data_IF_665563241344
#
_entry.id   IF_665563241344
#
_cell.length_a   1.000
_cell.length_b   1.000
_cell.length_c   1.000
_cell.angle_alpha   90.00
_cell.angle_beta   90.00
_cell.angle_gamma   90.00
#
_symmetry.space_group_name_H-M   'P 1'
#
loop_
_entity.id
_entity.type
_entity.pdbx_description
1 polymer ?
#
# COMPACT_ATOMS: atom_id res chain seq x y z
N UNK A 1 -53.42 16.61 65.04
CA UNK A 1 -51.95 15.77 65.16
C UNK A 1 -51.27 16.05 64.04
N UNK A 2 -50.34 16.54 63.85
CA UNK A 2 -49.10 16.43 63.03
C UNK A 2 -49.64 15.27 61.44
N UNK A 3 -49.77 15.32 59.99
CA UNK A 3 -48.94 16.52 59.33
C UNK A 3 -47.16 16.04 58.80
N UNK A 4 -47.11 15.12 58.00
CA UNK A 4 -46.06 15.34 57.18
C UNK A 4 -46.64 14.61 55.75
N UNK A 5 -46.73 15.43 54.38
CA UNK A 5 -45.39 16.42 53.80
C UNK A 5 -44.74 15.05 52.97
N UNK A 6 -45.36 14.41 51.54
CA UNK A 6 -44.74 15.40 50.34
C UNK A 6 -43.32 14.60 49.73
N UNK A 7 -43.16 14.19 48.49
CA UNK A 7 -42.11 14.17 47.81
C UNK A 7 -42.13 13.40 46.25
N UNK A 8 -42.64 14.35 45.23
CA UNK A 8 -42.49 13.53 43.90
C UNK A 8 -40.86 14.10 43.98
N UNK A 9 -40.10 13.29 43.57
CA UNK A 9 -38.70 13.11 42.64
C UNK A 9 -38.43 12.50 41.61
N UNK A 10 -38.43 12.89 40.25
CA UNK A 10 -37.83 12.39 39.40
C UNK A 10 -36.09 12.71 39.14
N UNK A 11 -35.63 11.32 38.81
CA UNK A 11 -34.28 11.46 39.17
C UNK A 11 -33.53 10.65 37.74
N UNK A 12 -33.78 11.73 36.73
CA UNK A 12 -32.79 11.21 35.45
C UNK A 12 -31.11 10.77 36.12
N UNK A 13 -30.91 9.77 35.63
CA UNK A 13 -29.48 9.46 35.34
C UNK A 13 -28.88 9.04 34.26
N UNK A 14 -28.44 9.83 33.22
CA UNK A 14 -27.66 10.00 32.34
C UNK A 14 -26.41 9.14 32.89
N UNK A 15 -26.27 8.21 32.58
CA UNK A 15 -24.74 7.24 32.59
C UNK A 15 -24.66 7.08 31.28
N UNK A 16 -23.67 7.08 30.50
CA UNK A 16 -23.03 7.02 29.34
C UNK A 16 -22.19 5.94 29.85
N UNK A 17 -22.30 4.58 29.88
CA UNK A 17 -21.50 3.31 29.44
C UNK A 17 -21.14 3.52 28.10
N UNK A 18 -19.73 4.04 28.20
CA UNK A 18 -18.92 3.74 27.19
C UNK A 18 -18.59 1.95 27.76
N UNK A 19 -19.53 1.76 26.95
CA UNK A 19 -19.17 -0.05 26.51
C UNK A 19 -17.97 0.03 25.67
N UNK A 20 -16.89 0.15 26.17
CA UNK A 20 -15.98 -0.89 25.38
C UNK A 20 -16.03 -2.61 25.72
N UNK A 21 -16.95 -2.76 24.73
CA UNK A 21 -17.30 -4.16 24.16
C UNK A 21 -15.63 -4.64 23.76
N UNK A 22 -15.07 -5.23 24.86
CA UNK A 22 -13.92 -6.01 24.63
C UNK A 22 -14.20 -6.88 23.34
N UNK A 23 -14.34 -6.66 22.40
CA UNK A 23 -14.49 -7.92 20.69
C UNK A 23 -13.67 -9.04 21.62
N UNK A 24 -14.62 -10.24 21.72
CA UNK A 24 -13.21 -11.40 22.05
C UNK A 24 -12.40 -11.84 20.67
N UNK A 25 -11.32 -11.70 20.89
CA UNK A 25 -10.17 -11.72 19.82
C UNK A 25 -10.61 -13.20 19.33
N UNK A 26 -11.02 -13.72 17.96
CA UNK A 26 -10.91 -15.07 17.95
C UNK A 26 -9.28 -15.32 17.48
N UNK A 27 -9.48 -16.75 18.40
CA UNK A 27 -7.90 -17.48 18.26
C UNK A 27 -7.87 -18.71 17.44
N UNK A 28 -7.04 -18.69 16.36
CA UNK A 28 -7.22 -19.64 15.33
C UNK A 28 -6.20 -20.92 15.94
N UNK A 29 -6.57 -22.04 16.09
CA UNK A 29 -5.38 -23.19 16.02
C UNK A 29 -5.56 -24.32 15.60
N UNK A 30 -4.74 -25.05 15.11
CA UNK A 30 -4.49 -26.23 14.38
C UNK A 30 -5.38 -27.65 13.86
N UNK A 31 -6.01 -27.22 12.80
CA UNK A 31 -6.48 -28.60 12.17
C UNK A 31 -7.36 -28.06 11.19
N UNK A 32 -7.01 -27.62 9.80
CA UNK A 32 -8.03 -26.79 9.03
C UNK A 32 -8.41 -25.17 9.15
N UNK A 33 -7.09 -24.73 9.18
CA UNK A 33 -6.79 -23.81 9.64
C UNK A 33 -7.38 -22.03 8.52
N UNK A 34 -7.31 -22.91 7.21
CA UNK A 34 -8.27 -21.80 6.29
C UNK A 34 -9.51 -22.07 6.80
N UNK A 35 -10.41 -23.00 7.07
CA UNK A 35 -11.84 -22.86 7.21
C UNK A 35 -12.00 -22.36 8.36
N UNK A 36 -10.93 -22.29 9.97
CA UNK A 36 -10.91 -21.08 10.52
C UNK A 36 -10.81 -19.71 10.33
N UNK A 37 -10.39 -19.56 9.30
CA UNK A 37 -10.06 -18.06 9.23
C UNK A 37 -11.46 -17.82 8.21
N UNK A 38 -11.41 -18.18 7.42
CA UNK A 38 -12.59 -18.53 7.03
C UNK A 38 -14.27 -18.18 7.71
N UNK A 39 -14.06 -19.31 8.74
CA UNK A 39 -15.24 -18.79 10.01
C UNK A 39 -15.54 -17.68 10.75
N UNK A 40 -13.97 -17.29 10.73
CA UNK A 40 -13.86 -16.31 11.74
C UNK A 40 -14.70 -14.56 10.89
N UNK A 41 -13.81 -14.48 9.56
CA UNK A 41 -14.36 -13.84 8.53
C UNK A 41 -16.17 -13.72 8.40
N UNK A 42 -16.46 -14.99 8.33
CA UNK A 42 -17.85 -15.09 8.43
C UNK A 42 -18.64 -14.46 9.67
N UNK A 43 -18.02 -15.23 10.77
CA UNK A 43 -18.37 -14.54 12.07
C UNK A 43 -18.39 -12.53 12.34
N UNK A 44 -17.58 -12.28 11.79
CA UNK A 44 -16.90 -10.68 11.21
C UNK A 44 -17.75 -10.30 10.71
N UNK A 45 -18.31 -10.54 9.57
CA UNK A 45 -19.11 -9.97 8.90
C UNK A 45 -20.78 -9.77 8.94
N UNK A 46 -20.82 -11.10 9.65
CA UNK A 46 -22.74 -11.32 11.04
C UNK A 46 -22.70 -10.08 11.72
N UNK A 47 -21.10 -9.36 12.26
CA UNK A 47 -21.90 -8.73 13.31
C UNK A 47 -21.42 -7.76 12.66
N UNK A 48 -20.82 -6.75 11.65
CA UNK A 48 -20.60 -5.84 11.02
C UNK A 48 -19.09 -5.49 11.32
N UNK A 49 -18.60 -6.44 12.18
CA UNK A 49 -17.04 -5.97 12.87
C UNK A 49 -16.40 -7.48 13.17
N UNK A 50 -15.36 -7.08 13.16
CA UNK A 50 -14.35 -8.38 14.08
C UNK A 50 -13.03 -7.83 14.16
N UNK A 51 -12.25 -8.70 15.36
CA UNK A 51 -10.61 -8.56 15.40
C UNK A 51 -10.20 -10.28 15.11
N UNK A 52 -9.27 -10.28 13.97
CA UNK A 52 -8.77 -11.88 13.83
C UNK A 52 -7.12 -11.42 14.57
N UNK A 53 -6.60 -13.03 15.22
CA UNK A 53 -5.41 -13.07 14.96
C UNK A 53 -4.66 -13.76 14.60
N UNK A 54 -3.52 -14.65 13.56
CA UNK A 54 -3.35 -15.53 13.65
C UNK A 54 -2.42 -16.03 14.75
N UNK A 55 -2.07 -17.30 14.55
CA UNK A 55 -1.53 -18.09 15.73
C UNK A 55 -0.60 -19.01 14.78
N UNK A 56 -0.47 -19.06 13.47
CA UNK A 56 0.60 -19.73 12.85
C UNK A 56 0.21 -19.18 11.46
N UNK A 57 0.95 -19.74 10.15
CA UNK A 57 0.90 -19.38 9.11
C UNK A 57 0.31 -20.38 8.14
N UNK A 58 -0.92 -19.70 7.71
CA UNK A 58 -1.41 -20.27 6.99
C UNK A 58 -1.46 -20.76 5.46
N UNK A 59 -2.13 -22.06 4.59
CA UNK A 59 -2.30 -21.87 3.37
C UNK A 59 -3.39 -22.51 3.40
N UNK A 60 -4.14 -21.66 2.24
CA UNK A 60 -5.57 -21.45 1.48
C UNK A 60 -5.42 -22.47 0.28
N UNK A 61 -6.95 -23.32 0.98
CA UNK A 61 -6.99 -24.61 0.26
C UNK A 61 -8.19 -24.61 -0.74
N UNK A 62 -9.13 -23.20 0.18
CA UNK A 62 -10.09 -22.54 -0.79
C UNK A 62 -10.12 -21.18 -0.40
N UNK A 63 -11.59 -20.47 -1.47
CA UNK A 63 -11.62 -19.08 -1.28
C UNK A 63 -11.85 -18.42 -0.16
N UNK A 64 -11.40 -17.55 0.79
CA UNK A 64 -12.33 -17.08 1.39
C UNK A 64 -13.44 -16.08 1.23
N UNK A 65 -14.53 -15.47 2.24
CA UNK A 65 -16.02 -15.06 2.16
C UNK A 65 -15.44 -13.67 2.09
N UNK A 66 -15.92 -12.98 1.15
CA UNK A 66 -15.72 -10.87 0.84
C UNK A 66 -15.98 -10.68 2.44
N UNK A 67 -14.85 -9.22 2.85
CA UNK A 67 -15.20 -9.15 3.71
C UNK A 67 -16.10 -7.88 3.07
N UNK A 68 -17.05 -7.75 4.15
CA UNK A 68 -18.60 -6.70 4.55
C UNK A 68 -18.66 -5.90 5.53
N UNK A 69 -17.80 -6.31 6.77
CA UNK A 69 -17.84 -5.55 7.86
C UNK A 69 -16.71 -4.66 7.71
N UNK A 70 -16.01 -3.62 9.08
CA UNK A 70 -15.44 -3.73 9.46
C UNK A 70 -14.32 -4.78 10.36
N UNK A 71 -13.63 -5.42 10.06
CA UNK A 71 -12.88 -6.44 10.03
C UNK A 71 -11.23 -6.07 10.33
N UNK A 72 -10.34 -6.24 11.46
CA UNK A 72 -9.21 -5.98 11.85
C UNK A 72 -8.04 -7.76 11.40
N UNK A 73 -7.00 -7.87 10.68
CA UNK A 73 -6.35 -8.77 11.57
C UNK A 73 -4.59 -8.65 11.70
N UNK A 74 -5.29 -9.14 12.48
CA UNK A 74 -3.04 -9.24 13.33
C UNK A 74 -2.10 -10.29 12.66
N UNK A 75 -1.27 -10.21 12.12
CA UNK A 75 -0.75 -11.44 11.69
C UNK A 75 -0.16 -11.85 12.51
N UNK A 76 0.37 -11.40 13.53
CA UNK A 76 1.52 -11.46 14.84
C UNK A 76 2.89 -11.84 14.04
N UNK A 77 3.03 -11.47 12.66
CA UNK A 77 4.35 -12.18 12.11
C UNK A 77 4.24 -13.39 11.27
N UNK A 78 3.10 -13.99 10.73
CA UNK A 78 2.57 -15.06 10.66
C UNK A 78 2.36 -14.44 8.86
N UNK A 79 2.45 -15.45 7.72
CA UNK A 79 1.78 -15.54 6.78
C UNK A 79 0.62 -16.08 6.47
N UNK A 80 -0.43 -15.77 5.08
CA UNK A 80 -1.23 -16.23 4.53
C UNK A 80 -1.33 -16.33 3.19
N UNK A 81 -0.90 -17.78 2.43
CA UNK A 81 -0.55 -18.13 1.36
C UNK A 81 -1.46 -18.02 0.50
N UNK A 82 -1.74 -17.83 -0.60
CA UNK A 82 -2.90 -18.44 -1.60
C UNK A 82 -2.55 -19.10 -2.23
N UNK A 83 -1.95 -20.59 -2.21
CA UNK A 83 -0.87 -21.29 -3.04
C UNK A 83 -1.30 -21.23 -4.10
N UNK A 84 -0.33 -20.09 -4.62
CA UNK A 84 -0.43 -19.80 -6.13
C UNK A 84 -1.78 -20.20 -6.65
N UNK A 85 -2.92 -20.63 -6.30
CA UNK A 85 -4.20 -20.60 -6.67
C UNK A 85 -5.49 -19.60 -6.31
N UNK A 86 -5.11 -19.10 -5.28
CA UNK A 86 -6.18 -18.52 -4.55
C UNK A 86 -5.57 -16.67 -4.41
N UNK A 87 -6.38 -15.76 -4.68
CA UNK A 87 -6.83 -14.59 -4.27
C UNK A 87 -6.98 -14.69 -2.92
N UNK A 88 -6.61 -13.94 -1.74
CA UNK A 88 -6.38 -14.11 -0.17
C UNK A 88 -7.72 -13.04 0.21
N UNK A 89 -7.87 -12.32 -0.19
CA UNK A 89 -9.23 -11.19 0.25
C UNK A 89 -9.68 -10.21 -0.70
N UNK A 90 -10.76 -10.41 -0.82
CA UNK A 90 -12.22 -9.14 -1.43
C UNK A 90 -12.87 -8.62 -0.09
N UNK A 91 -12.33 -7.21 -0.41
CA UNK A 91 -12.95 -6.15 0.31
C UNK A 91 -14.35 -5.85 -0.05
N UNK A 92 -15.52 -6.24 0.20
CA UNK A 92 -16.64 -5.59 -0.95
C UNK A 92 -17.65 -4.64 0.21
N UNK A 93 -17.75 -3.22 -0.21
CA UNK A 93 -18.62 -2.60 0.66
C UNK A 93 -17.72 -2.24 2.69
N UNK A 94 -16.89 -3.40 2.33
CA UNK A 94 -16.27 -3.67 4.13
C UNK A 94 -15.06 -2.64 4.31
N UNK A 95 -14.49 -2.62 5.36
CA UNK A 95 -13.24 -2.04 5.33
C UNK A 95 -11.93 -3.40 6.63
N UNK A 96 -11.14 -3.11 5.77
CA UNK A 96 -10.16 -3.81 6.14
C UNK A 96 -9.03 -3.78 6.83
N UNK A 97 -8.42 -3.72 7.76
CA UNK A 97 -7.11 -3.55 8.54
C UNK A 97 -6.41 -4.55 8.82
N UNK A 98 -4.81 -4.54 8.35
CA UNK A 98 -4.12 -5.81 8.39
C UNK A 98 -3.32 -5.40 8.89
N UNK A 99 -2.54 -6.30 9.75
CA UNK A 99 -0.83 -5.49 10.36
C UNK A 99 -0.52 -6.60 10.44
N UNK A 100 1.21 -6.47 10.92
CA UNK A 100 2.53 -7.81 10.98
C UNK A 100 1.91 -8.73 10.44
N UNK A 101 2.04 -8.69 9.07
CA UNK A 101 1.18 -10.03 7.98
C UNK A 101 2.07 -10.25 6.97
N UNK A 102 2.03 -11.24 6.91
CA UNK A 102 2.64 -11.80 4.98
C UNK A 102 1.72 -12.21 3.95
N UNK A 103 1.16 -11.54 3.08
CA UNK A 103 0.49 -11.89 2.21
C UNK A 103 1.42 -12.62 0.86
N UNK A 104 1.06 -13.94 0.48
CA UNK A 104 1.98 -14.36 -0.55
C UNK A 104 1.27 -15.43 -0.96
N UNK A 105 2.12 -15.51 -2.60
CA UNK A 105 1.66 -16.64 -3.35
C UNK A 105 0.67 -16.51 -3.63
N UNK A 106 -0.32 -15.31 -3.75
CA UNK A 106 -2.07 -15.29 -4.30
C UNK A 106 -1.80 -14.85 -5.55
N UNK A 107 -2.60 -15.25 -6.59
CA UNK A 107 -3.05 -15.56 -7.53
C UNK A 107 -4.75 -15.00 -7.69
N UNK A 108 -4.75 -14.02 -8.16
CA UNK A 108 -6.06 -12.97 -8.71
C UNK A 108 -6.20 -13.66 -10.11
N UNK A 109 -7.57 -14.01 -11.15
CA UNK A 109 -7.54 -14.18 -12.19
C UNK A 109 -7.44 -13.28 -13.28
N UNK A 110 -8.01 -11.76 -12.49
CA UNK A 110 -8.08 -10.52 -13.08
C UNK A 110 -7.54 -9.13 -12.14
N UNK A 111 -8.02 -9.19 -11.27
CA UNK A 111 -7.67 -8.15 -10.49
C UNK A 111 -7.16 -8.26 -9.18
N UNK A 112 -5.92 -7.55 -8.82
CA UNK A 112 -5.60 -7.91 -7.22
C UNK A 112 -4.84 -9.45 -6.76
N UNK A 113 -3.86 -9.44 -6.95
CA UNK A 113 -3.12 -11.40 -6.60
C UNK A 113 -3.60 -11.07 -5.15
N UNK A 114 -3.35 -10.39 -4.05
CA UNK A 114 -3.44 -10.91 -2.61
C UNK A 114 -4.76 -10.09 -2.40
N UNK A 115 -5.10 -8.76 -2.57
CA UNK A 115 -6.14 -8.19 -2.31
C UNK A 115 -6.89 -7.55 -3.47
N UNK A 116 -8.34 -8.14 -3.57
CA UNK A 116 -8.63 -6.93 -4.00
C UNK A 116 -10.20 -6.09 -3.84
N UNK A 117 -9.83 -5.14 -3.85
CA UNK A 117 -10.52 -3.70 -3.36
C UNK A 117 -11.87 -3.26 -4.35
N UNK A 118 -13.34 -3.79 -4.18
CA UNK A 118 -14.29 -3.07 -4.86
C UNK A 118 -15.42 -1.86 -4.16
N UNK A 119 -16.16 -1.68 -4.64
CA UNK A 119 -17.43 -0.89 -4.33
C UNK A 119 -17.20 0.23 -2.74
N UNK A 120 -16.82 1.03 -2.32
CA UNK A 120 -17.03 1.64 -1.24
C UNK A 120 -15.82 1.06 -0.46
N UNK A 121 -14.79 0.07 -0.79
CA UNK A 121 -14.03 -0.53 0.05
C UNK A 121 -12.83 0.12 0.55
N UNK A 122 -12.62 0.35 1.73
CA UNK A 122 -11.38 0.42 2.52
C UNK A 122 -10.39 -0.35 3.31
N UNK A 123 -9.31 -0.01 2.93
CA UNK A 123 -7.47 -0.97 3.38
C UNK A 123 -6.84 -0.26 4.22
N UNK A 124 -6.27 -0.15 4.88
CA UNK A 124 -5.46 -0.39 6.08
C UNK A 124 -4.45 -1.41 6.10
N UNK A 125 -3.38 -1.47 5.85
CA UNK A 125 -1.95 -2.37 5.44
C UNK A 125 -0.92 -1.67 6.07
N UNK A 126 -0.83 -1.90 7.65
CA UNK A 126 0.99 -1.55 8.36
C UNK A 126 1.59 -2.31 8.46
N UNK A 127 2.62 -2.48 8.26
CA UNK A 127 3.62 -3.18 8.45
C UNK A 127 3.73 -4.93 8.27
N UNK A 128 3.01 -4.64 6.82
CA UNK A 128 2.44 -5.65 5.96
C UNK A 128 3.42 -6.13 4.86
N UNK A 129 3.93 -7.40 4.95
CA UNK A 129 4.76 -8.16 3.16
C UNK A 129 3.75 -8.73 2.26
N UNK A 130 3.54 -8.25 0.87
CA UNK A 130 3.00 -9.02 -0.56
C UNK A 130 4.40 -9.46 -0.79
N UNK A 131 4.37 -10.92 -1.13
CA UNK A 131 5.59 -11.24 -1.78
C UNK A 131 4.72 -12.58 -2.80
N UNK A 132 5.23 -12.38 -3.73
CA UNK A 132 5.40 -13.17 -5.28
C UNK A 132 3.65 -13.17 -5.41
N UNK A 133 3.01 -12.16 -5.24
CA UNK A 133 1.86 -12.15 -5.52
C UNK A 133 1.32 -12.08 -7.58
N UNK A 134 -0.01 -12.35 -7.59
CA UNK A 134 0.20 -12.76 -9.18
C UNK A 134 -1.48 -12.04 -9.26
N UNK A 135 -1.46 -11.09 -10.86
CA UNK A 135 -2.61 -10.68 -11.42
C UNK A 135 -2.87 -10.60 -12.51
N UNK A 136 -3.91 -10.27 -12.86
CA UNK A 136 -3.50 -9.14 -14.21
C UNK A 136 -3.39 -7.94 -14.48
N UNK A 137 -3.99 -7.42 -13.54
CA UNK A 137 -4.00 -6.00 -13.01
C UNK A 137 -3.40 -6.45 -11.00
N UNK A 138 -2.82 -4.78 -10.81
CA UNK A 138 -2.55 -5.34 -9.02
C UNK A 138 -1.96 -6.24 -8.88
N UNK A 139 -0.66 -6.73 -9.61
CA UNK A 139 -0.25 -8.10 -8.96
C UNK A 139 -0.19 -8.65 -7.07
N UNK A 140 0.06 -7.33 -6.12
CA UNK A 140 -0.54 -8.26 -4.97
C UNK A 140 -2.00 -7.37 -4.87
N UNK A 141 -2.07 -5.97 -5.06
CA UNK A 141 -3.56 -5.20 -4.47
C UNK A 141 -4.31 -4.31 -5.69
N UNK A 142 -5.36 -4.46 -5.92
CA UNK A 142 -6.49 -3.72 -7.38
C UNK A 142 -7.30 -3.39 -7.15
N UNK A 143 -7.36 -1.97 -6.88
CA UNK A 143 -8.71 -1.80 -6.60
C UNK A 143 -9.54 -1.10 -8.33
N UNK A 144 -10.89 -1.26 -8.08
CA UNK A 144 -11.96 -1.17 -8.89
C UNK A 144 -12.61 -0.01 -8.68
N UNK A 145 -12.98 0.68 -9.66
CA UNK A 145 -13.95 1.84 -9.91
C UNK A 145 -14.87 1.78 -8.37
N UNK A 146 -14.73 3.20 -8.10
CA UNK A 146 -15.87 3.50 -6.94
C UNK A 146 -15.54 3.14 -5.61
N UNK A 147 -14.25 3.37 -5.36
CA UNK A 147 -13.63 2.48 -3.84
C UNK A 147 -13.70 3.48 -3.15
N UNK A 148 -12.97 4.13 -1.72
CA UNK A 148 -13.20 4.29 -0.71
C UNK A 148 -11.47 4.79 -0.84
N UNK A 149 -10.84 4.29 0.13
CA UNK A 149 -8.93 4.88 0.69
C UNK A 149 -8.42 3.23 0.73
N UNK A 150 -7.63 3.78 0.17
CA UNK A 150 -6.07 2.82 0.19
C UNK A 150 -5.08 3.52 0.91
N UNK A 151 -4.58 2.87 2.27
CA UNK A 151 -3.90 2.98 3.04
C UNK A 151 -2.49 2.60 3.45
N UNK A 152 -1.34 2.50 2.97
CA UNK A 152 -0.11 1.58 3.38
C UNK A 152 0.74 2.43 3.81
N UNK A 153 1.26 1.54 5.00
CA UNK A 153 2.30 2.11 6.09
C UNK A 153 3.31 1.08 6.41
N UNK A 154 4.88 1.40 6.58
CA UNK A 154 5.98 0.51 7.09
C UNK A 154 5.64 -0.67 6.37
N UNK A 155 5.36 -1.44 5.18
CA UNK A 155 5.49 -2.76 4.16
C UNK A 155 6.14 -2.46 3.37
N UNK A 156 6.28 -3.73 3.01
CA UNK A 156 6.99 -4.32 1.80
C UNK A 156 6.13 -4.82 0.59
N UNK A 157 6.15 -4.81 -0.79
CA UNK A 157 5.84 -4.97 -1.75
C UNK A 157 6.99 -5.76 -2.57
N UNK A 158 7.31 -7.19 -2.79
CA UNK A 158 8.22 -7.57 -3.20
C UNK A 158 8.36 -8.72 -4.31
N UNK A 159 8.65 -9.23 -5.62
CA UNK A 159 8.38 -9.98 -6.60
C UNK A 159 6.66 -10.14 -7.21
N UNK A 160 6.04 -9.25 -7.04
CA UNK A 160 4.80 -9.21 -7.09
C UNK A 160 4.55 -9.07 -8.84
N UNK A 161 3.44 -9.37 -9.39
CA UNK A 161 4.05 -9.51 -10.79
C UNK A 161 2.51 -9.33 -11.16
N UNK A 162 2.13 -8.69 -12.81
CA UNK A 162 1.04 -7.98 -13.23
C UNK A 162 1.09 -8.31 -14.56
N UNK A 163 0.10 -9.06 -15.42
CA UNK A 163 0.04 -9.35 -16.54
C UNK A 163 -0.42 -8.27 -17.48
N UNK A 164 -0.23 -6.97 -16.97
CA UNK A 164 -0.92 -5.88 -17.17
C UNK A 164 -0.17 -4.48 -16.86
N UNK A 165 -0.63 -4.05 -16.20
CA UNK A 165 -0.10 -3.10 -14.88
C UNK A 165 -0.27 -2.88 -13.69
N UNK A 166 0.67 -2.20 -12.95
CA UNK A 166 0.57 -2.01 -11.15
C UNK A 166 1.35 -3.45 -11.17
N UNK A 167 2.69 -4.04 -11.26
CA UNK A 167 3.24 -5.08 -10.69
C UNK A 167 3.06 -5.54 -9.24
N UNK A 168 2.99 -3.98 -8.60
CA UNK A 168 2.29 -4.25 -7.13
C UNK A 168 0.57 -4.13 -7.38
N UNK A 169 0.75 -2.58 -7.39
CA UNK A 169 -0.65 -1.96 -6.96
C UNK A 169 -1.00 -1.39 -8.52
N UNK A 170 -2.09 -1.76 -8.39
CA UNK A 170 -3.05 -1.02 -9.63
C UNK A 170 -4.60 -0.40 -9.40
N UNK A 171 -4.28 0.86 -9.33
CA UNK A 171 -5.03 2.31 -8.15
C UNK A 171 -5.93 2.37 -9.17
N UNK A 172 -6.91 2.56 -9.38
CA UNK A 172 -8.20 3.45 -9.88
C UNK A 172 -9.35 4.21 -8.85
N UNK A 173 -9.94 5.26 -8.73
CA UNK A 173 -10.71 5.90 -8.37
C UNK A 173 -10.10 6.28 -6.00
N UNK A 174 -10.82 6.83 -5.72
CA UNK A 174 -11.32 7.16 -4.37
C UNK A 174 -9.71 7.83 -3.91
N UNK A 175 -8.52 7.22 -3.02
CA UNK A 175 -7.37 7.70 -2.11
C UNK A 175 -6.87 6.88 -1.93
N UNK A 176 -5.24 6.54 -2.36
CA UNK A 176 -4.31 6.02 -2.17
C UNK A 176 -3.28 7.02 -1.20
N UNK A 177 -2.84 6.44 -0.38
CA UNK A 177 -1.87 7.14 0.49
C UNK A 177 -0.80 5.68 1.18
N UNK A 178 0.42 5.94 0.21
CA UNK A 178 1.74 5.43 0.91
C UNK A 178 2.59 5.59 1.57
N UNK A 179 3.22 5.48 2.26
CA UNK A 179 3.83 6.24 3.23
C UNK A 179 5.43 5.00 4.03
N UNK A 180 6.40 5.51 4.38
CA UNK A 180 7.29 4.41 5.02
C UNK A 180 7.87 3.17 4.03
N UNK A 181 7.24 2.99 2.88
CA UNK A 181 7.48 1.08 2.27
C UNK A 181 8.19 1.42 1.37
N UNK A 182 8.37 0.06 0.83
CA UNK A 182 9.31 -0.55 0.05
C UNK A 182 8.80 -1.41 -1.19
N UNK A 183 8.96 -1.26 -2.33
CA UNK A 183 8.32 -1.69 -3.67
C UNK A 183 9.61 -2.34 -4.31
N UNK A 184 10.13 -3.29 -4.36
CA UNK A 184 11.20 -4.19 -5.06
C UNK A 184 10.78 -5.50 -5.79
N UNK A 185 11.30 -5.43 -7.03
CA UNK A 185 11.54 -6.19 -8.00
C UNK A 185 10.14 -6.42 -8.25
N UNK A 186 9.00 -5.61 -8.13
CA UNK A 186 7.75 -6.18 -9.18
C UNK A 186 8.15 -5.46 -10.45
N UNK A 187 6.99 -6.69 -10.97
CA UNK A 187 7.34 -6.54 -12.63
C UNK A 187 5.80 -6.40 -13.30
N UNK A 188 5.57 -5.47 -13.91
CA UNK A 188 4.19 -5.50 -14.85
C UNK A 188 4.71 -5.50 -16.40
N UNK A 189 3.92 -6.40 -17.12
CA UNK A 189 4.51 -6.70 -18.90
C UNK A 189 4.58 -5.50 -19.35
N UNK A 190 3.08 -4.18 -19.28
CA UNK A 190 3.00 -3.06 -20.08
C UNK A 190 3.00 -1.72 -19.80
N UNK A 191 2.62 -1.66 -18.59
CA UNK A 191 2.50 -0.28 -17.27
C UNK A 191 3.36 0.00 -16.30
N UNK A 192 2.28 0.08 -15.51
CA UNK A 192 4.07 0.72 -14.29
C UNK A 192 4.02 -0.82 -13.16
N UNK A 193 5.31 -0.89 -13.32
CA UNK A 193 6.29 -2.12 -12.91
C UNK A 193 5.92 -2.21 -11.06
N UNK A 194 5.93 -1.18 -10.54
CA UNK A 194 5.24 -1.20 -8.91
C UNK A 194 4.04 -0.77 -8.64
N UNK A 195 3.52 0.64 -9.18
CA UNK A 195 1.82 1.42 -8.77
C UNK A 195 2.18 2.11 -10.34
N UNK A 196 1.01 1.60 -10.46
CA UNK A 196 0.00 2.28 -11.70
C UNK A 196 -1.24 2.96 -11.33
N UNK A 197 -0.91 4.39 -11.00
CA UNK A 197 -2.10 5.26 -10.98
C UNK A 197 -3.06 5.70 -11.67
N UNK A 198 -4.63 4.96 -12.13
CA UNK A 198 -5.27 5.28 -13.30
C UNK A 198 -6.09 6.82 -12.79
N UNK A 199 -6.79 6.75 -11.52
CA UNK A 199 -7.99 7.87 -11.42
C UNK A 199 -7.83 7.97 -9.90
N UNK A 200 -8.52 9.42 -9.71
CA UNK A 200 -8.39 9.89 -7.73
C UNK A 200 -7.22 10.23 -7.82
N UNK A 201 -7.13 10.41 -6.46
CA UNK A 201 -5.96 11.15 -5.78
C UNK A 201 -4.87 10.06 -5.40
N UNK A 202 -3.63 10.28 -5.37
CA UNK A 202 -2.30 9.11 -5.04
C UNK A 202 -1.53 10.14 -4.17
N UNK A 203 -1.06 9.96 -2.78
CA UNK A 203 -0.26 10.56 -2.41
C UNK A 203 1.09 9.41 -1.91
N UNK A 204 2.49 9.53 -2.00
CA UNK A 204 3.23 8.54 -1.91
C UNK A 204 4.41 9.07 -1.53
N UNK A 205 5.19 8.56 -0.42
CA UNK A 205 5.93 9.30 0.09
C UNK A 205 6.91 8.57 0.73
N UNK A 206 8.22 9.12 1.85
CA UNK A 206 8.74 8.47 2.43
C UNK A 206 9.14 6.94 1.85
N UNK A 207 9.24 6.84 0.63
CA UNK A 207 9.61 4.99 0.19
C UNK A 207 10.33 5.19 -0.95
N UNK A 208 11.09 3.70 -0.57
CA UNK A 208 11.95 2.96 -1.77
C UNK A 208 11.22 2.30 -2.91
N UNK A 209 11.37 2.61 -4.23
CA UNK A 209 11.09 1.82 -5.28
C UNK A 209 12.58 1.30 -5.45
N UNK A 210 13.12 -0.36 -6.25
CA UNK A 210 13.77 -0.37 -6.64
C UNK A 210 13.66 -2.21 -7.27
N UNK A 211 14.68 -1.81 -8.47
CA UNK A 211 14.41 -2.98 -9.17
C UNK A 211 13.19 -3.37 -9.66
N UNK A 212 11.82 -2.35 -9.73
CA UNK A 212 11.16 -3.00 -10.66
C UNK A 212 11.09 -2.69 -12.03
N UNK A 213 10.18 -3.77 -12.67
CA UNK A 213 10.14 -3.39 -14.37
C UNK A 213 8.81 -3.23 -14.87
N UNK A 214 8.96 -2.24 -15.41
CA UNK A 214 7.10 -2.04 -16.44
C UNK A 214 7.42 -1.33 -18.03
N UNK A 215 6.92 -2.01 -18.91
CA UNK A 215 6.68 -1.65 -20.03
C UNK A 215 6.66 -0.03 -20.65
N UNK A 216 5.72 0.71 -19.46
CA UNK A 216 5.99 2.05 -19.89
C UNK A 216 6.78 2.72 -18.69
N UNK A 217 6.62 2.50 -17.47
CA UNK A 217 7.25 2.90 -16.37
C UNK A 217 7.92 2.03 -15.31
N UNK A 218 9.08 1.89 -14.92
CA UNK A 218 9.78 0.96 -13.95
C UNK A 218 8.87 0.58 -12.95
N UNK A 219 9.21 2.25 -12.01
CA UNK A 219 9.15 1.86 -10.65
C UNK A 219 6.72 2.58 -10.87
N UNK A 220 6.88 3.58 -11.37
CA UNK A 220 5.45 4.27 -11.29
C UNK A 220 5.33 4.94 -12.44
N UNK A 221 3.92 4.57 -13.25
CA UNK A 221 3.13 5.10 -13.95
C UNK A 221 2.03 5.80 -13.56
N UNK A 222 1.60 7.16 -14.38
CA UNK A 222 0.59 7.91 -13.84
C UNK A 222 -0.48 8.03 -14.90
N UNK A 223 -1.28 7.27 -14.82
CA UNK A 223 -2.31 7.02 -16.23
C UNK A 223 -3.60 8.12 -16.61
N UNK A 224 -3.68 8.74 -15.42
CA UNK A 224 -5.04 9.71 -15.23
C UNK A 224 -4.93 10.26 -13.94
N UNK A 225 -4.35 9.59 -12.34
CA UNK A 225 -4.84 10.29 -11.27
C UNK A 225 -3.62 11.51 -11.04
N UNK A 226 -4.44 12.50 -9.88
CA UNK A 226 -3.25 13.57 -9.56
C UNK A 226 -2.67 12.16 -8.64
N UNK A 227 -0.97 12.25 -8.66
CA UNK A 227 -0.01 11.96 -8.00
C UNK A 227 1.53 12.38 -7.42
N UNK A 228 1.23 12.75 -6.12
CA UNK A 228 2.10 13.16 -5.11
C UNK A 228 3.19 12.48 -4.93
N UNK A 229 4.17 12.67 -4.97
CA UNK A 229 5.60 11.67 -4.83
C UNK A 229 6.11 12.75 -3.97
N UNK A 230 6.94 12.43 -3.04
CA UNK A 230 7.84 12.84 -2.22
C UNK A 230 8.51 12.09 -0.83
N UNK A 231 9.76 12.64 -1.08
CA UNK A 231 11.16 11.78 -0.17
C UNK A 231 10.73 10.37 -0.48
N UNK A 232 11.27 10.01 -2.21
CA UNK A 232 11.17 9.01 -2.46
C UNK A 232 12.68 8.55 -2.94
N UNK A 233 13.31 7.16 -3.03
CA UNK A 233 13.73 6.69 -3.79
C UNK A 233 13.47 5.72 -5.06
N UNK A 234 14.20 6.20 -6.07
CA UNK A 234 13.71 5.17 -6.73
C UNK A 234 15.16 5.17 -7.43
N UNK A 235 15.05 4.03 -7.20
CA UNK A 235 16.79 3.12 -8.08
C UNK A 235 17.01 1.57 -8.83
N UNK A 236 17.56 1.66 -9.85
CA UNK A 236 17.83 0.09 -10.70
C UNK A 236 16.02 0.01 -11.17
N UNK A 237 15.24 1.04 -11.33
CA UNK A 237 13.91 0.50 -11.96
C UNK A 237 14.22 0.66 -13.17
N UNK A 238 13.02 -0.52 -14.21
CA UNK A 238 13.71 -0.48 -15.66
C UNK A 238 12.26 -0.20 -16.34
N UNK A 239 12.36 0.34 -17.61
CA UNK A 239 11.02 0.56 -18.63
C UNK A 239 11.73 0.53 -20.15
N UNK A 240 10.51 0.50 -20.93
CA UNK A 240 11.00 0.90 -22.38
C UNK A 240 10.56 2.56 -22.31
N UNK A 241 9.99 2.86 -21.32
CA UNK A 241 9.59 4.38 -21.45
C UNK A 241 10.62 5.38 -19.89
N UNK A 242 9.86 5.61 -19.09
CA UNK A 242 10.33 5.97 -17.66
C UNK A 242 10.77 5.15 -17.20
N UNK A 243 12.27 4.83 -16.79
CA UNK A 243 12.86 4.00 -16.09
C UNK A 243 12.66 4.34 -14.26
N UNK A 244 12.30 5.63 -13.28
CA UNK A 244 11.65 5.65 -12.57
C UNK A 244 10.10 6.20 -12.42
N UNK A 245 10.28 6.52 -13.40
CA UNK A 245 8.67 7.16 -13.35
C UNK A 245 7.86 7.82 -14.69
N UNK A 246 6.93 7.53 -15.31
CA UNK A 246 6.51 7.78 -16.53
C UNK A 246 4.81 8.29 -16.21
N UNK A 247 4.72 9.70 -16.91
CA UNK A 247 3.53 10.00 -16.78
C UNK A 247 2.74 9.60 -18.33
N UNK A 248 1.41 9.51 -18.64
CA UNK A 248 0.82 9.36 -19.67
C UNK A 248 -0.05 10.49 -19.63
N UNK A 249 -1.33 10.25 -18.46
CA UNK A 249 -1.76 11.34 -18.21
C UNK A 249 -2.32 12.23 -16.58
N UNK A 250 -3.39 12.98 -16.57
CA UNK A 250 -3.78 13.11 -15.03
C UNK A 250 -1.86 14.35 -14.68
N UNK A 251 -1.93 14.01 -13.49
CA UNK A 251 -0.95 15.69 -13.02
C UNK A 251 0.37 14.44 -12.31
N UNK A 252 1.51 14.65 -12.00
CA UNK A 252 2.40 14.03 -11.53
C UNK A 252 3.47 15.31 -10.61
N UNK A 253 3.35 15.61 -9.63
CA UNK A 253 4.04 15.93 -8.78
C UNK A 253 5.36 15.34 -7.62
N UNK A 254 6.55 15.89 -8.23
CA UNK A 254 7.56 14.97 -8.17
C UNK A 254 8.62 15.81 -7.21
N UNK A 255 8.85 16.07 -5.61
CA UNK A 255 9.75 16.57 -4.87
C UNK A 255 10.64 15.72 -3.89
N UNK A 256 11.77 16.73 -3.71
CA UNK A 256 12.51 15.89 -2.74
C UNK A 256 12.93 14.32 -2.61
N UNK A 257 13.37 13.70 -4.02
CA UNK A 257 13.08 12.86 -4.32
C UNK A 257 14.34 12.52 -4.71
N UNK A 258 15.36 10.95 -4.64
CA UNK A 258 16.95 10.38 -4.83
C UNK A 258 16.16 9.86 -6.09
N UNK A 259 16.83 9.65 -7.39
CA UNK A 259 16.40 8.95 -8.45
C UNK A 259 17.82 8.33 -9.29
N UNK A 260 17.86 6.80 -9.59
CA UNK A 260 19.18 6.71 -9.92
C UNK A 260 18.99 5.64 -10.99
N UNK A 261 19.18 5.85 -12.16
CA UNK A 261 19.27 4.70 -12.97
C UNK A 261 20.66 3.70 -13.69
N UNK A 262 20.25 2.84 -14.09
CA UNK A 262 21.24 1.88 -14.65
C UNK A 262 22.02 2.57 -16.11
N UNK A 263 21.25 3.36 -16.50
CA UNK A 263 22.07 3.87 -17.80
C UNK A 263 21.07 3.15 -18.97
N UNK A 264 19.76 4.00 -19.75
CA UNK A 264 19.36 3.58 -20.76
C UNK A 264 18.77 4.37 -21.01
N UNK A 265 17.41 4.53 -20.62
CA UNK A 265 16.56 5.33 -20.81
C UNK A 265 16.21 6.71 -19.74
N UNK A 266 15.27 7.50 -19.98
CA UNK A 266 15.00 8.79 -19.01
C UNK A 266 14.59 8.40 -18.01
N UNK A 267 15.00 8.57 -16.32
CA UNK A 267 14.60 8.19 -15.23
C UNK A 267 13.36 8.79 -15.41
N UNK A 268 12.88 10.04 -15.97
CA UNK A 268 11.31 11.13 -15.77
C UNK A 268 11.08 10.84 -17.30
N UNK A 269 10.04 10.40 -17.59
CA UNK A 269 9.29 10.68 -19.02
C UNK A 269 7.85 10.94 -18.37
N UNK A 270 7.47 12.12 -19.92
CA UNK A 270 5.84 11.97 -20.08
C UNK A 270 5.99 13.40 -19.50
N UNK A 271 6.24 14.03 -19.22
CA UNK A 271 6.59 15.53 -18.85
C UNK A 271 5.44 15.81 -17.62
N UNK A 272 6.78 16.01 -16.06
CA UNK A 272 5.90 16.17 -14.86
C UNK A 272 5.79 17.21 -14.76
N UNK A 273 4.37 17.54 -14.38
CA UNK A 273 3.48 19.02 -13.91
C UNK A 273 4.79 19.79 -12.95
N UNK A 274 5.19 19.09 -12.14
CA UNK A 274 6.06 19.62 -11.05
C UNK A 274 7.18 18.61 -10.65
N UNK A 275 8.83 19.10 -10.87
CA UNK A 275 9.76 18.70 -10.04
C UNK A 275 10.60 19.00 -10.10
N UNK A 276 10.75 19.33 -8.48
CA UNK A 276 11.55 20.18 -7.73
C UNK A 276 12.56 19.66 -6.49
N UNK A 277 13.50 19.94 -6.18
CA UNK A 277 13.93 19.47 -4.86
C UNK A 277 15.23 18.16 -5.13
N UNK A 278 14.62 17.62 -6.38
CA UNK A 278 14.47 16.07 -6.57
C UNK A 278 16.76 16.18 -7.46
N UNK A 279 16.91 15.18 -6.46
CA UNK A 279 18.86 14.59 -7.35
C UNK A 279 18.26 13.13 -7.84
N UNK A 280 18.43 13.41 -9.39
CA UNK A 280 18.32 13.01 -10.21
C UNK A 280 20.00 12.18 -10.85
N UNK A 281 20.19 11.51 -11.28
CA UNK A 281 21.20 10.47 -12.05
C UNK A 281 21.59 11.45 -13.26
N UNK A 282 20.88 11.37 -14.21
CA UNK A 282 20.50 11.72 -15.68
C UNK A 282 19.80 13.45 -16.25
N UNK A 283 19.55 13.74 -15.31
CA UNK A 283 19.10 14.77 -14.93
C UNK A 283 16.87 14.75 -15.49
N UNK A 284 16.75 14.06 -16.28
CA UNK A 284 15.73 13.87 -16.48
C UNK A 284 13.95 14.01 -15.40
N UNK A 285 14.80 13.33 -14.24
CA UNK A 285 13.44 13.90 -13.02
C UNK A 285 14.30 15.62 -12.24
N UNK A 286 15.41 15.92 -12.87
CA UNK A 286 15.81 17.76 -12.07
C UNK A 286 16.31 18.40 -12.91
N UNK A 287 16.35 19.62 -13.16
CA UNK A 287 17.50 20.09 -13.67
C UNK A 287 18.44 20.58 -13.18
N UNK A 288 18.88 20.30 -11.90
CA UNK A 288 20.13 20.36 -11.00
C UNK A 288 19.45 20.10 -9.43
N UNK A 289 20.73 19.65 -8.91
CA UNK A 289 21.82 19.03 -8.98
C UNK A 289 21.29 17.10 -9.44
N UNK A 290 22.93 16.89 -9.99
CA UNK A 290 22.43 15.95 -10.72
C UNK A 290 24.02 14.73 -10.52
N UNK A 291 23.82 13.40 -10.73
CA UNK A 291 25.02 12.57 -10.55
C UNK A 291 24.47 11.08 -9.91
N UNK A 292 25.79 10.46 -9.19
CA UNK A 292 25.91 9.74 -8.44
C UNK A 292 25.09 10.04 -6.61
N UNK A 293 24.39 9.21 -6.62
CA UNK A 293 23.62 9.57 -5.60
C UNK A 293 24.81 9.12 -4.01
N UNK A 294 25.78 8.06 -4.47
CA UNK A 294 26.47 7.01 -3.27
C UNK A 294 25.43 7.12 -2.67
N UNK A 295 24.82 5.73 -2.45
CA UNK A 295 23.74 5.12 -2.50
C UNK A 295 24.56 3.85 -1.47
N UNK A 296 24.26 3.06 -0.60
CA UNK A 296 24.56 1.90 0.50
C UNK A 296 24.18 0.75 0.08
N UNK A 297 24.30 -0.08 0.23
CA UNK A 297 23.50 -1.41 0.05
C UNK A 297 22.14 -1.69 0.83
N UNK A 298 20.94 -1.78 -0.09
CA UNK A 298 19.61 -2.02 0.44
C UNK A 298 19.52 -2.74 1.97
N UNK A 299 19.37 -2.34 2.74
CA UNK A 299 18.91 -2.32 4.40
C UNK A 299 17.76 -2.32 4.64
N UNK A 300 17.61 -2.73 5.92
CA UNK A 300 16.11 -2.41 7.11
C UNK A 300 14.84 -3.31 6.02
N UNK A 301 13.90 -3.14 7.06
CA UNK A 301 12.85 -3.71 6.90
C UNK A 301 11.34 -2.59 6.85
N UNK A 302 10.90 -1.81 6.52
CA UNK A 302 10.86 -1.92 4.88
C UNK A 302 12.03 -1.71 4.15
N UNK A 303 12.82 -2.08 3.30
CA UNK A 303 14.25 -1.93 2.60
C UNK A 303 14.21 -0.22 2.43
N UNK A 304 15.37 0.10 2.44
CA UNK A 304 16.09 1.27 2.19
C UNK A 304 17.43 1.44 1.62
N UNK A 305 17.67 2.23 0.82
CA UNK A 305 19.21 2.55 0.98
C UNK A 305 19.79 3.75 1.83
N UNK A 306 20.82 3.43 2.47
CA UNK A 306 21.47 5.03 2.88
C UNK A 306 22.45 5.52 2.06
N UNK A 307 22.85 7.08 2.61
CA UNK A 307 23.62 7.53 1.73
C UNK A 307 24.83 7.32 2.39
N UNK A 308 25.84 6.96 1.33
CA UNK A 308 27.24 6.81 2.07
C UNK A 308 27.74 8.45 2.28
N UNK A 309 28.69 8.17 3.35
CA UNK A 309 29.62 9.39 3.50
C UNK A 309 30.40 9.99 2.28
N UNK A 310 30.24 11.52 2.68
CA UNK A 310 30.89 12.10 1.52
C UNK A 310 29.66 12.16 0.54
N UNK A 311 28.45 11.66 0.10
CA UNK A 311 26.87 11.49 -0.97
C UNK A 311 27.05 12.97 -0.94
N UNK A 312 26.55 13.65 -2.43
CA UNK A 312 26.89 14.41 -3.24
C UNK A 312 25.12 15.11 -2.98
N UNK A 313 24.18 13.88 -2.53
CA UNK A 313 22.75 13.83 -2.67
C UNK A 313 22.61 14.55 -0.70
N UNK A 314 23.54 14.64 -0.03
CA UNK A 314 23.43 15.13 1.19
C UNK A 314 23.41 16.85 1.12
N UNK A 315 22.32 17.37 1.45
CA UNK A 315 22.03 18.93 1.32
C UNK A 315 21.97 19.39 0.10
N UNK A 316 21.64 18.46 -0.47
CA UNK A 316 21.24 18.79 -2.18
C UNK A 316 20.22 19.65 -2.76
N UNK A 317 19.54 19.03 -1.82
CA UNK A 317 17.66 20.02 -1.99
C UNK A 317 18.08 21.74 -1.74
N UNK A 318 17.12 22.55 -2.44
CA UNK A 318 17.19 23.71 -2.50
C UNK A 318 16.79 24.38 -1.59
N UNK A 319 16.98 24.80 -0.77
CA UNK A 319 16.46 25.24 0.85
C UNK A 319 15.24 26.15 0.54
N UNK A 320 14.88 26.70 -0.63
CA UNK A 320 13.97 27.15 -1.49
C UNK A 320 12.53 26.65 -0.82
N UNK A 321 12.52 25.42 -1.31
CA UNK A 321 11.70 23.80 -1.42
C UNK A 321 11.81 23.54 -0.14
N UNK A 322 12.58 23.47 0.68
CA UNK A 322 12.21 22.81 2.06
C UNK A 322 11.10 23.30 2.91
N UNK A 323 9.80 22.65 3.31
CA UNK A 323 9.19 23.49 4.22
C UNK A 323 9.44 23.83 5.14
N UNK A 324 8.99 25.07 5.78
CA UNK A 324 9.94 25.36 7.19
C UNK A 324 8.49 24.22 7.88
N UNK A 325 9.70 23.54 8.97
CA UNK A 325 9.10 22.68 10.18
C UNK A 325 8.66 23.88 11.07
N UNK A 326 7.18 23.89 11.30
CA UNK A 326 6.97 24.64 12.66
C UNK A 326 6.85 23.27 13.82
#
# INVERSE_FOLDING_TARGET
MVLKRSGLITAILLGLMLSFVFLPTLRLSAAGEDEALFQAIEAANRRGSGNISLLEDIVLSQALPSITGAITIDGNGYAISGADAFQIFVVDDGELTIRNLTLTQARGETDGGAILLKRGADLVAEKTTFFNNHAQHGGAISTVAFHGSLRISDSAFRGNTAGTGGGAILFSGGSLDVSGSAFLKNEAIYWGGAIETLNGEANISNSTFSDNYGGAGGGIMVSGATTTMTHLTLVGNRSGGGDAIQKRDGNAYLRNSLIGGEGGALDCAGGLDQSIGNFSQDGSCAPRPGGDAMLGELTGAPGYFPLLDGSPAVDAADAEFCLETY
#
